data_IF_977849018765
#
_entry.id   IF_977849018765
#
_cell.length_a   1.000
_cell.length_b   1.000
_cell.length_c   1.000
_cell.angle_alpha   90.00
_cell.angle_beta   90.00
_cell.angle_gamma   90.00
#
_symmetry.space_group_name_H-M   'P 1'
#
loop_
_entity.id
_entity.type
_entity.pdbx_description
1 polymer ?
#
# COMPACT_ATOMS: atom_id res chain seq x y z
N UNK A 1 -5.87 10.11 25.00
CA UNK A 1 -5.88 11.43 24.81
C UNK A 1 -4.31 11.86 24.70
N UNK A 2 -3.76 11.93 26.17
CA UNK A 2 -2.04 12.40 26.14
C UNK A 2 -1.75 11.75 25.35
N UNK A 3 -1.44 10.40 24.63
CA UNK A 3 -0.52 9.82 23.89
C UNK A 3 -0.72 10.32 22.24
N UNK A 4 -1.54 10.78 22.18
CA UNK A 4 -2.26 11.51 20.78
C UNK A 4 -2.12 12.81 21.19
N UNK A 5 -1.69 13.74 21.74
CA UNK A 5 -1.35 14.89 22.65
C UNK A 5 0.18 14.92 22.16
N UNK A 6 1.12 14.04 22.57
CA UNK A 6 1.79 13.74 22.58
C UNK A 6 2.86 13.86 21.39
N UNK A 7 2.13 12.51 20.02
CA UNK A 7 2.63 12.32 19.12
C UNK A 7 2.34 13.37 17.88
N UNK A 8 0.93 14.16 18.21
CA UNK A 8 0.91 15.02 17.45
C UNK A 8 1.55 16.70 17.41
N UNK A 9 2.46 16.52 18.15
CA UNK A 9 3.93 17.61 18.20
C UNK A 9 4.65 17.27 16.85
N UNK A 10 4.87 16.17 16.33
CA UNK A 10 5.19 15.74 15.32
C UNK A 10 4.96 16.24 14.09
N UNK A 11 3.50 16.19 13.98
CA UNK A 11 2.67 16.79 13.27
C UNK A 11 3.05 17.54 12.01
N UNK A 12 2.92 17.78 10.66
CA UNK A 12 3.14 18.67 9.74
C UNK A 12 2.11 20.00 9.59
N UNK A 13 2.67 20.88 9.67
CA UNK A 13 1.23 21.90 8.90
C UNK A 13 1.80 22.70 8.23
N UNK A 14 1.31 22.65 6.82
CA UNK A 14 1.78 23.63 5.87
C UNK A 14 1.01 25.13 5.46
N UNK A 15 1.34 26.12 5.87
CA UNK A 15 0.46 27.10 5.61
C UNK A 15 1.58 28.25 4.30
N UNK A 16 2.67 27.61 3.61
CA UNK A 16 3.11 28.41 2.75
C UNK A 16 3.95 27.56 1.99
N UNK A 17 4.65 27.83 0.83
CA UNK A 17 4.86 26.51 -0.29
C UNK A 17 6.50 26.01 0.92
N UNK A 18 6.24 24.92 0.54
CA UNK A 18 7.22 24.36 1.62
C UNK A 18 8.95 23.55 0.50
N UNK A 19 9.86 22.83 0.96
CA UNK A 19 11.14 22.67 0.43
C UNK A 19 10.21 20.97 0.68
N UNK A 20 11.22 19.95 -0.24
CA UNK A 20 11.44 18.88 -0.24
C UNK A 20 11.72 18.14 1.64
N UNK A 21 12.90 19.01 1.78
CA UNK A 21 13.48 18.99 3.08
C UNK A 21 13.06 18.64 3.97
N UNK A 22 11.83 19.91 4.24
CA UNK A 22 11.09 19.96 5.20
C UNK A 22 10.10 18.86 5.86
N UNK A 23 9.41 18.57 4.27
CA UNK A 23 8.62 17.51 4.78
C UNK A 23 8.83 15.75 4.59
N UNK A 24 9.73 15.24 3.60
CA UNK A 24 10.68 14.20 3.48
C UNK A 24 10.46 13.51 4.88
N UNK A 25 10.29 12.23 4.86
CA UNK A 25 9.93 11.57 6.07
C UNK A 25 8.82 11.95 7.23
N UNK A 26 7.83 13.07 6.63
CA UNK A 26 6.35 13.38 7.47
C UNK A 26 5.27 12.92 7.03
N UNK A 27 4.79 13.25 8.21
CA UNK A 27 2.94 13.20 8.20
C UNK A 27 2.41 14.45 7.83
N UNK A 28 1.93 14.88 6.92
CA UNK A 28 1.45 16.03 6.87
C UNK A 28 -0.17 16.21 7.44
N UNK A 29 -0.73 16.52 8.33
CA UNK A 29 -2.02 16.76 9.43
C UNK A 29 -3.25 17.97 8.83
N UNK A 30 -3.77 17.52 6.84
CA UNK A 30 -4.18 18.54 6.36
C UNK A 30 -5.26 17.77 5.30
N UNK A 31 -6.20 18.51 4.94
CA UNK A 31 -6.99 18.07 3.62
C UNK A 31 -5.98 18.34 2.67
N UNK A 32 -6.04 17.22 1.68
CA UNK A 32 -4.77 17.10 0.53
C UNK A 32 -5.44 18.44 -0.31
N UNK A 33 -6.64 18.44 -0.26
CA UNK A 33 -6.86 19.93 -1.31
C UNK A 33 -6.33 21.26 -0.85
N UNK A 34 -6.11 21.08 0.73
CA UNK A 34 -5.45 22.06 1.55
C UNK A 34 -3.67 22.81 1.71
N UNK A 35 -3.29 21.07 1.39
CA UNK A 35 -2.31 20.96 1.56
C UNK A 35 -1.28 20.84 -0.04
N UNK A 36 -2.22 20.60 -0.94
CA UNK A 36 -1.33 20.40 -2.34
C UNK A 36 -0.35 21.65 -2.66
N UNK A 37 -1.20 22.81 -2.66
CA UNK A 37 -0.96 23.96 -3.40
C UNK A 37 0.51 24.61 -2.67
N UNK A 38 1.06 23.84 -1.44
CA UNK A 38 2.47 24.26 -0.70
C UNK A 38 3.34 22.79 -0.80
N UNK A 39 2.90 21.95 -1.63
CA UNK A 39 3.96 20.98 -1.75
C UNK A 39 4.54 20.97 -3.05
N UNK A 40 6.24 20.64 -3.23
CA UNK A 40 6.96 21.25 -4.26
C UNK A 40 6.18 19.97 -5.41
N UNK A 41 6.91 20.54 -6.75
CA UNK A 41 6.91 19.83 -7.90
C UNK A 41 7.41 18.21 -8.50
N UNK A 42 7.15 17.86 -8.98
CA UNK A 42 8.43 16.58 -9.57
C UNK A 42 9.09 16.03 -8.27
N UNK A 43 8.61 15.83 -7.25
CA UNK A 43 9.20 15.11 -6.19
C UNK A 43 9.15 13.92 -6.02
N UNK A 44 7.95 13.25 -6.51
CA UNK A 44 7.73 11.36 -5.86
C UNK A 44 8.19 10.71 -7.10
N UNK A 45 8.53 9.70 -7.36
CA UNK A 45 9.02 8.62 -7.98
C UNK A 45 7.84 6.91 -8.02
N UNK A 46 7.18 7.81 -6.59
CA UNK A 46 5.81 6.45 -6.93
C UNK A 46 4.84 7.06 -5.81
N UNK A 47 3.54 7.38 -6.20
CA UNK A 47 2.23 7.44 -5.93
C UNK A 47 1.33 5.98 -5.43
N UNK A 48 1.16 6.11 -4.17
CA UNK A 48 0.20 4.97 -4.07
C UNK A 48 -0.92 6.08 -3.37
N UNK A 49 -2.47 5.47 -4.28
CA UNK A 49 -3.61 6.30 -3.98
C UNK A 49 -4.66 5.74 -3.53
N UNK A 50 -4.65 5.73 -1.95
CA UNK A 50 -5.91 4.82 -1.37
C UNK A 50 -7.52 5.66 -1.43
N UNK A 51 -8.06 6.41 -2.19
CA UNK A 51 -8.63 7.61 -1.70
C UNK A 51 -10.18 7.00 -1.00
N UNK A 52 -11.10 7.50 -0.35
CA UNK A 52 -12.07 6.81 -0.59
C UNK A 52 -12.85 6.81 -1.27
N UNK A 53 -13.50 5.43 -1.33
CA UNK A 53 -14.42 4.79 -1.99
C UNK A 53 -15.53 5.45 -2.41
N UNK A 54 -16.61 5.42 -3.35
CA UNK A 54 -17.49 5.67 -3.58
C UNK A 54 -18.28 4.66 -2.86
N UNK A 55 -18.98 4.65 -1.34
CA UNK A 55 -19.04 4.07 -0.79
C UNK A 55 -19.90 4.79 0.73
N UNK A 56 -20.77 4.68 1.31
CA UNK A 56 -21.05 5.45 2.67
C UNK A 56 -20.59 4.80 3.89
N UNK A 57 -19.24 5.85 4.20
CA UNK A 57 -18.07 5.43 5.08
C UNK A 57 -17.68 6.28 6.37
N UNK A 58 -17.82 5.88 7.50
CA UNK A 58 -16.99 7.10 8.67
C UNK A 58 -15.88 6.25 9.13
N UNK A 59 -15.11 7.58 8.81
CA UNK A 59 -13.37 7.77 9.30
C UNK A 59 -13.03 7.98 10.60
N UNK A 60 -13.47 7.47 11.24
CA UNK A 60 -13.24 8.55 13.03
C UNK A 60 -14.17 9.77 12.92
N UNK A 61 -15.59 9.93 12.82
CA UNK A 61 -16.01 11.03 12.70
C UNK A 61 -16.21 11.76 11.58
N UNK A 62 -15.55 11.40 10.61
CA UNK A 62 -15.15 11.83 9.21
C UNK A 62 -16.03 10.49 8.25
N UNK A 63 -17.23 10.85 8.13
CA UNK A 63 -18.55 10.74 7.06
C UNK A 63 -17.81 10.45 5.96
N UNK A 64 -17.45 9.83 5.22
CA UNK A 64 -17.56 10.19 3.53
C UNK A 64 -19.12 9.32 3.21
N UNK A 65 -19.79 10.48 2.46
CA UNK A 65 -21.34 9.88 1.68
C UNK A 65 -21.03 9.30 0.36
N UNK A 66 -21.52 8.65 -0.32
CA UNK A 66 -21.58 8.34 -1.27
C UNK A 66 -22.62 8.97 -2.05
N UNK A 67 -21.73 9.12 -3.54
CA UNK A 67 -21.95 10.37 -4.39
C UNK A 67 -22.83 9.84 -5.82
N UNK A 68 -23.06 10.45 -6.19
CA UNK A 68 -23.67 10.41 -7.46
C UNK A 68 -22.56 9.83 -8.53
N UNK A 69 -22.48 9.04 -9.48
CA UNK A 69 -21.24 8.70 -10.11
C UNK A 69 -20.86 9.61 -11.03
N UNK A 70 -20.98 10.53 -11.51
CA UNK A 70 -20.90 12.01 -11.81
C UNK A 70 -19.80 13.10 -10.93
N UNK A 71 -20.69 12.91 -9.80
CA UNK A 71 -19.90 14.30 -8.66
C UNK A 71 -18.61 13.05 -8.03
N UNK A 72 -18.51 11.87 -7.87
CA UNK A 72 -17.60 11.68 -7.29
C UNK A 72 -16.29 11.46 -8.63
N UNK A 73 -16.79 11.05 -9.99
CA UNK A 73 -15.76 11.01 -10.96
C UNK A 73 -15.55 13.05 -10.85
N UNK A 74 -16.00 13.64 -11.07
CA UNK A 74 -15.49 15.49 -10.94
C UNK A 74 -14.25 15.21 -9.83
N UNK A 75 -14.83 15.03 -8.32
CA UNK A 75 -14.10 14.59 -6.95
C UNK A 75 -12.64 14.11 -7.17
N UNK A 76 -12.92 13.09 -8.32
CA UNK A 76 -11.45 11.92 -8.20
C UNK A 76 -11.08 12.54 -9.07
N UNK A 77 -11.09 13.20 -10.20
CA UNK A 77 -10.41 13.69 -11.55
C UNK A 77 -9.48 14.89 -10.52
N UNK A 78 -10.34 15.83 -9.83
CA UNK A 78 -9.80 16.37 -8.59
C UNK A 78 -8.92 16.59 -8.20
N UNK A 79 -8.64 15.35 -7.48
CA UNK A 79 -7.75 14.24 -7.04
C UNK A 79 -6.40 14.42 -7.60
N UNK A 80 -6.60 13.81 -8.62
CA UNK A 80 -5.62 13.69 -9.64
C UNK A 80 -5.20 14.51 -10.34
N UNK A 81 -5.64 15.56 -10.70
CA UNK A 81 -5.28 16.85 -10.88
C UNK A 81 -4.47 17.90 -10.28
N UNK A 82 -4.27 17.30 -8.74
CA UNK A 82 -4.01 17.95 -7.93
C UNK A 82 -2.52 17.57 -6.93
N UNK A 83 -2.41 15.91 -7.42
CA UNK A 83 -1.42 15.32 -7.06
C UNK A 83 -0.03 15.23 -8.30
N UNK A 84 -1.23 14.96 -9.59
CA UNK A 84 0.03 14.66 -11.05
C UNK A 84 1.04 15.48 -10.85
N UNK A 85 1.35 17.49 -10.77
CA UNK A 85 2.43 17.74 -10.60
C UNK A 85 3.46 17.49 -9.49
N UNK A 86 3.30 16.65 -8.48
CA UNK A 86 4.07 16.40 -7.62
C UNK A 86 5.08 14.97 -8.42
N UNK A 87 4.62 14.05 -9.42
CA UNK A 87 5.09 13.04 -9.63
C UNK A 87 6.41 13.74 -10.37
N UNK A 88 7.18 12.44 -10.53
CA UNK A 88 8.38 13.07 -11.97
C UNK A 88 7.77 12.59 -13.14
N UNK A 89 8.24 12.48 -14.16
CA UNK A 89 8.26 12.09 -15.52
C UNK A 89 8.05 10.43 -15.06
N UNK A 90 9.07 10.01 -14.47
CA UNK A 90 9.50 8.46 -14.84
C UNK A 90 8.55 7.64 -13.51
N UNK A 91 7.62 8.47 -13.32
CA UNK A 91 6.72 8.09 -12.04
C UNK A 91 5.46 6.58 -11.98
N UNK A 92 5.47 6.01 -11.28
CA UNK A 92 4.65 4.96 -11.36
C UNK A 92 3.31 5.68 -10.19
N UNK A 93 2.01 4.86 -10.87
CA UNK A 93 1.12 5.13 -9.96
C UNK A 93 0.04 4.10 -9.73
N UNK A 94 -0.41 3.93 -8.42
CA UNK A 94 -1.14 2.55 -8.39
C UNK A 94 -2.37 3.57 -7.23
N UNK A 95 -3.55 2.36 -7.83
CA UNK A 95 -5.11 3.69 -7.62
C UNK A 95 -5.61 2.12 -6.56
N UNK A 96 -5.75 2.03 -5.48
CA UNK A 96 -7.01 1.35 -4.99
C UNK A 96 -8.63 2.01 -5.14
N UNK A 97 -9.05 0.53 -5.37
CA UNK A 97 -10.41 0.84 -5.73
C UNK A 97 -11.27 0.01 -5.33
N UNK A 98 -12.42 0.12 -4.35
CA UNK A 98 -13.43 -1.56 -4.82
C UNK A 98 -14.35 -1.46 -5.96
N UNK A 99 -14.41 -2.69 -6.88
CA UNK A 99 -14.89 -3.05 -7.90
C UNK A 99 -15.82 -2.04 -8.62
N UNK A 100 -16.49 -1.96 -7.82
CA UNK A 100 -17.48 -0.62 -8.45
C UNK A 100 -17.22 0.99 -8.62
N UNK A 101 -16.25 1.50 -7.46
CA UNK A 101 -15.51 2.52 -7.58
C UNK A 101 -13.95 2.36 -9.12
N UNK A 102 -13.78 1.11 -9.68
CA UNK A 102 -12.67 0.92 -10.27
C UNK A 102 -13.75 1.23 -11.64
N UNK A 103 -14.46 0.87 -11.72
CA UNK A 103 -15.49 1.69 -13.02
C UNK A 103 -15.57 2.90 -13.55
N UNK A 104 -15.62 3.84 -12.03
CA UNK A 104 -16.13 5.10 -12.42
C UNK A 104 -14.38 5.64 -12.52
N UNK A 105 -13.24 5.45 -11.69
CA UNK A 105 -12.16 5.89 -11.87
C UNK A 105 -11.33 5.81 -13.40
N UNK A 106 -11.40 4.40 -14.00
CA UNK A 106 -10.70 3.77 -15.32
C UNK A 106 -10.47 5.00 -16.42
N UNK A 107 -11.72 5.43 -16.84
CA UNK A 107 -11.86 6.78 -17.77
C UNK A 107 -10.92 7.80 -17.33
N UNK A 108 -11.42 8.17 -16.16
CA UNK A 108 -10.33 9.39 -15.80
C UNK A 108 -8.69 8.87 -15.62
N UNK A 109 -8.07 7.59 -15.13
CA UNK A 109 -6.82 7.13 -15.21
C UNK A 109 -6.02 7.24 -16.49
N UNK A 110 -7.20 6.25 -17.56
CA UNK A 110 -6.72 6.51 -19.15
C UNK A 110 -6.75 7.98 -19.82
N UNK A 111 -7.37 8.97 -19.10
CA UNK A 111 -7.12 10.34 -19.40
C UNK A 111 -5.65 10.96 -18.87
N UNK A 112 -5.75 10.86 -17.77
CA UNK A 112 -4.41 11.28 -17.28
C UNK A 112 -3.10 10.64 -17.16
N UNK A 113 -3.12 9.44 -17.43
CA UNK A 113 -1.67 8.45 -17.09
C UNK A 113 -1.93 7.06 -18.32
N UNK A 114 -1.07 6.65 -18.66
CA UNK A 114 -1.14 5.90 -19.48
C UNK A 114 -1.12 4.25 -18.33
N UNK A 115 -2.19 3.58 -18.39
CA UNK A 115 -2.75 2.17 -17.90
C UNK A 115 -1.51 1.17 -18.15
N UNK A 116 -1.16 0.33 -17.26
CA UNK A 116 -0.42 -1.13 -17.89
C UNK A 116 -0.87 -2.28 -17.03
N UNK A 117 -1.69 -2.08 -16.26
CA UNK A 117 -2.64 -3.26 -15.61
C UNK A 117 -3.54 -2.78 -14.73
N UNK A 118 -4.39 -4.04 -15.01
CA UNK A 118 -5.34 -4.00 -13.55
C UNK A 118 -5.18 -5.53 -12.46
N UNK A 119 -4.55 -4.99 -11.58
CA UNK A 119 -4.31 -6.23 -10.36
C UNK A 119 -5.56 -6.29 -9.53
N UNK A 120 -6.06 -7.64 -9.66
CA UNK A 120 -7.44 -7.39 -8.88
C UNK A 120 -6.59 -8.85 -7.82
N UNK A 121 -7.10 -8.25 -6.28
CA UNK A 121 -6.33 -8.49 -4.76
C UNK A 121 -7.72 -9.11 -4.11
N UNK A 122 -7.67 -10.84 -3.94
CA UNK A 122 -8.75 -11.38 -2.99
C UNK A 122 -8.45 -10.55 -2.08
N UNK A 123 -9.73 -10.51 -1.61
CA UNK A 123 -10.39 -10.37 0.01
C UNK A 123 -10.96 -10.92 0.78
N UNK A 124 -9.81 -12.17 0.67
CA UNK A 124 -10.56 -13.49 1.81
C UNK A 124 -11.55 -13.11 2.91
N UNK A 125 -11.64 -11.91 4.03
CA UNK A 125 -12.38 -11.76 5.04
C UNK A 125 -13.31 -10.80 4.17
N UNK A 126 -14.77 -11.10 4.45
CA UNK A 126 -15.86 -10.38 4.31
C UNK A 126 -17.07 -10.99 4.96
N UNK A 127 -18.71 -10.22 4.58
CA UNK A 127 -19.92 -10.47 5.05
C UNK A 127 -19.99 -11.60 3.77
N UNK A 128 -20.64 -12.79 3.93
CA UNK A 128 -21.42 -12.96 2.79
C UNK A 128 -22.88 -12.96 2.43
N UNK A 129 -22.91 -13.53 1.11
CA UNK A 129 -24.13 -12.59 0.70
C UNK A 129 -25.78 -13.62 0.77
N UNK A 130 -26.77 -13.70 0.76
CA UNK A 130 -27.96 -14.51 0.91
C UNK A 130 -28.39 -14.68 -0.52
N UNK A 131 -28.04 -13.58 -1.11
CA UNK A 131 -28.64 -13.73 -2.35
C UNK A 131 -28.00 -12.93 -3.76
N UNK A 132 -26.79 -12.99 -3.68
CA UNK A 132 -25.80 -12.57 -4.92
C UNK A 132 -24.34 -13.61 -4.50
N UNK A 133 -23.87 -13.18 -5.12
CA UNK A 133 -22.04 -13.80 -5.09
C UNK A 133 -21.36 -12.80 -3.77
N UNK A 134 -20.76 -13.35 -3.04
CA UNK A 134 -20.17 -12.79 -2.29
C UNK A 134 -18.74 -12.17 -2.50
N UNK A 135 -18.55 -10.25 -2.51
CA UNK A 135 -17.51 -9.75 -3.12
C UNK A 135 -16.30 -9.65 -2.26
N UNK A 136 -15.51 -10.28 -3.05
CA UNK A 136 -13.87 -10.65 -2.71
C UNK A 136 -12.54 -9.77 -3.12
N UNK A 137 -13.18 -8.84 -3.93
CA UNK A 137 -12.00 -8.75 -4.86
C UNK A 137 -12.15 -7.19 -4.53
N UNK A 138 -10.64 -6.55 -4.37
CA UNK A 138 -10.41 -5.00 -4.75
C UNK A 138 -9.21 -5.12 -5.94
N UNK A 139 -9.58 -3.61 -6.61
CA UNK A 139 -8.57 -3.46 -7.70
C UNK A 139 -7.92 -2.68 -7.13
N UNK A 140 -6.82 -2.70 -7.94
CA UNK A 140 -5.71 -1.62 -8.13
C UNK A 140 -4.49 -1.58 -9.32
N UNK A 141 -5.39 -0.30 -9.96
CA UNK A 141 -3.99 0.17 -11.15
C UNK A 141 -3.07 0.82 -11.30
N UNK A 142 -2.52 0.14 -12.12
CA UNK A 142 -0.95 0.12 -12.28
C UNK A 142 -0.90 1.12 -13.48
N UNK A 143 -0.36 2.51 -13.03
CA UNK A 143 -0.54 3.27 -14.21
C UNK A 143 1.08 3.97 -14.35
N UNK A 144 1.37 4.61 -15.15
CA UNK A 144 2.51 5.53 -15.43
C UNK A 144 2.36 6.56 -15.58
N UNK A 145 2.94 7.76 -15.35
CA UNK A 145 3.18 8.80 -15.70
C UNK A 145 3.56 8.57 -17.05
N UNK A 146 5.02 8.52 -18.16
CA UNK A 146 5.17 7.90 -19.27
C UNK A 146 6.01 6.75 -19.69
N UNK A 147 6.19 6.14 -20.50
CA UNK A 147 6.46 5.17 -21.61
C UNK A 147 8.33 4.75 -21.11
N UNK A 148 8.71 5.94 -20.34
CA UNK A 148 9.77 5.92 -19.16
C UNK A 148 9.22 5.33 -17.88
N UNK A 149 9.17 3.77 -17.73
CA UNK A 149 9.01 3.91 -15.55
C UNK A 149 9.96 2.65 -15.51
N UNK A 150 9.80 2.58 -14.52
CA UNK A 150 10.51 1.13 -13.69
C UNK A 150 9.67 0.49 -13.43
N UNK A 151 10.02 -1.04 -13.18
CA UNK A 151 10.27 -1.94 -13.14
C UNK A 151 10.74 -3.13 -12.17
N UNK A 152 11.04 -3.24 -11.07
CA UNK A 152 11.63 -3.91 -10.66
C UNK A 152 11.28 -5.73 -10.14
N UNK A 153 10.78 -6.19 -11.75
CA UNK A 153 10.47 -7.86 -11.43
C UNK A 153 10.78 -8.62 -10.90
N UNK A 154 12.36 -8.82 -10.65
CA UNK A 154 12.82 -9.73 -9.73
C UNK A 154 12.84 -9.15 -7.95
N UNK A 155 12.27 -8.29 -7.67
CA UNK A 155 11.97 -7.89 -6.43
C UNK A 155 10.78 -8.31 -5.97
N UNK A 156 10.03 -8.73 -7.06
CA UNK A 156 8.56 -8.73 -6.81
C UNK A 156 8.01 -10.34 -6.84
N UNK A 157 8.94 -11.44 -7.29
CA UNK A 157 9.07 -12.63 -7.37
C UNK A 157 8.07 -13.00 -6.31
N UNK A 158 7.54 -14.17 -6.33
CA UNK A 158 6.69 -14.99 -5.21
C UNK A 158 6.78 -16.59 -5.45
N UNK A 159 7.56 -17.04 -4.42
CA UNK A 159 8.48 -18.07 -4.03
C UNK A 159 6.98 -19.19 -3.53
N UNK A 160 6.63 -20.26 -4.19
CA UNK A 160 5.56 -21.04 -4.11
C UNK A 160 5.91 -22.15 -3.98
N UNK A 161 5.44 -23.38 -3.04
CA UNK A 161 5.60 -24.59 -2.82
C UNK A 161 5.47 -25.46 -4.12
N UNK A 162 5.97 -26.61 -4.24
CA UNK A 162 5.38 -26.98 -5.83
C UNK A 162 5.14 -28.67 -5.12
N UNK A 163 3.33 -28.23 -5.71
CA UNK A 163 2.41 -29.49 -5.64
C UNK A 163 3.05 -30.37 -6.23
N UNK A 164 3.35 -30.63 -7.99
CA UNK A 164 3.50 -31.75 -8.69
C UNK A 164 4.83 -30.92 -9.33
N UNK A 165 6.25 -31.81 -8.60
CA UNK A 165 7.67 -31.70 -9.15
C UNK A 165 8.31 -32.45 -10.13
N UNK A 166 7.96 -31.80 -11.26
CA UNK A 166 7.71 -31.96 -12.55
C UNK A 166 10.19 -32.46 -12.49
N UNK A 167 10.59 -33.39 -13.40
CA UNK A 167 12.16 -33.93 -13.89
C UNK A 167 11.71 -33.73 -15.31
N UNK A 168 13.06 -33.21 -15.66
CA UNK A 168 13.86 -33.43 -16.94
C UNK A 168 13.78 -35.01 -16.83
N UNK A 169 14.21 -35.11 -18.39
CA UNK A 169 14.48 -37.15 -18.64
C UNK A 169 15.61 -37.13 -17.93
N UNK A 170 16.68 -36.16 -17.91
CA UNK A 170 18.21 -36.66 -16.99
C UNK A 170 17.94 -36.67 -15.61
N UNK A 171 16.77 -36.00 -14.93
CA UNK A 171 16.34 -36.57 -13.39
C UNK A 171 16.88 -35.08 -13.02
N UNK A 172 16.74 -34.28 -13.65
CA UNK A 172 16.73 -32.42 -12.36
C UNK A 172 15.30 -31.70 -12.79
N UNK A 173 15.71 -31.05 -11.39
CA UNK A 173 14.35 -30.35 -11.31
C UNK A 173 13.90 -28.95 -12.25
N UNK A 174 12.67 -29.28 -12.96
CA UNK A 174 11.98 -28.09 -14.22
C UNK A 174 11.52 -27.14 -13.22
N UNK A 175 12.08 -26.17 -13.15
CA UNK A 175 11.53 -24.76 -12.45
C UNK A 175 11.34 -24.84 -11.54
N UNK A 176 11.92 -25.37 -10.49
CA UNK A 176 11.84 -25.49 -9.17
C UNK A 176 13.80 -25.94 -8.42
N UNK A 177 13.33 -25.64 -6.95
CA UNK A 177 14.32 -26.38 -6.43
C UNK A 177 14.05 -26.63 -5.12
N UNK A 178 15.00 -27.86 -4.63
CA UNK A 178 14.39 -28.57 -3.99
C UNK A 178 15.41 -27.83 -1.98
N UNK A 179 14.53 -27.82 -1.27
CA UNK A 179 14.80 -26.84 0.12
C UNK A 179 14.41 -27.52 0.98
N UNK A 180 15.07 -27.51 2.68
CA UNK A 180 14.75 -28.14 3.43
C UNK A 180 13.24 -28.42 4.17
N UNK A 181 12.66 -27.01 3.47
CA UNK A 181 11.21 -27.06 4.16
C UNK A 181 10.56 -27.92 3.03
N UNK A 182 10.64 -28.31 1.47
CA UNK A 182 10.14 -28.60 0.87
C UNK A 182 10.87 -28.29 -1.16
N UNK A 183 10.06 -28.31 -2.01
CA UNK A 183 10.10 -27.82 -3.33
C UNK A 183 9.69 -26.73 -3.43
N UNK A 184 10.29 -26.00 -3.85
CA UNK A 184 9.94 -24.48 -3.96
C UNK A 184 10.04 -23.93 -5.63
N UNK A 185 9.65 -23.23 -5.96
CA UNK A 185 9.47 -22.30 -7.18
C UNK A 185 9.56 -20.66 -7.32
N UNK A 186 10.75 -19.91 -7.29
CA UNK A 186 10.19 -18.52 -7.69
C UNK A 186 9.55 -18.31 -8.81
N UNK A 187 8.48 -17.66 -8.92
CA UNK A 187 7.50 -17.06 -9.94
C UNK A 187 6.93 -16.02 -10.36
N UNK A 188 7.07 -15.11 -11.70
CA UNK A 188 6.88 -14.01 -12.04
C UNK A 188 5.02 -13.62 -11.23
N UNK A 189 4.90 -12.52 -10.50
CA UNK A 189 4.13 -11.59 -10.38
C UNK A 189 3.15 -12.03 -10.88
N UNK A 190 1.80 -12.35 -10.89
CA UNK A 190 0.39 -12.59 -11.76
C UNK A 190 -0.43 -11.01 -11.23
N UNK A 191 -1.09 -10.63 -12.07
CA UNK A 191 -2.04 -9.06 -11.87
C UNK A 191 -3.31 -9.96 -11.41
N UNK A 192 -3.15 -11.18 -10.82
CA UNK A 192 -4.26 -11.63 -9.34
C UNK A 192 -3.85 -11.93 -8.24
N UNK A 193 -4.01 -11.45 -7.43
CA UNK A 193 -3.22 -11.69 -6.03
C UNK A 193 -4.36 -12.51 -4.91
N UNK A 194 -3.54 -13.14 -4.96
CA UNK A 194 -4.57 -14.77 -4.17
C UNK A 194 -3.78 -14.98 -2.96
N UNK A 195 -2.55 -14.67 -2.42
CA UNK A 195 -1.17 -14.56 -1.41
C UNK A 195 -1.35 -13.72 -0.45
N UNK A 196 -2.43 -12.83 -0.25
CA UNK A 196 -2.21 -11.25 0.23
C UNK A 196 -3.96 -11.12 1.20
N UNK A 197 -3.65 -11.20 2.75
CA UNK A 197 -5.41 -11.14 3.50
C UNK A 197 -4.98 -9.71 4.22
N UNK A 198 -5.80 -9.44 4.37
CA UNK A 198 -6.31 -8.03 5.38
C UNK A 198 -5.81 -7.94 6.40
N UNK A 199 -5.45 -6.93 7.22
CA UNK A 199 -5.10 -6.98 8.49
C UNK A 199 -5.62 -7.61 9.16
N UNK A 200 -5.90 -8.47 10.75
CA UNK A 200 -6.45 -8.30 11.66
C UNK A 200 -5.58 -8.87 12.96
N UNK A 201 -6.73 -8.70 14.26
CA UNK A 201 -6.51 -8.65 15.32
C UNK A 201 -5.21 -9.34 15.97
N UNK A 202 -4.56 -10.09 15.25
CA UNK A 202 -3.28 -10.91 15.85
C UNK A 202 -2.31 -10.56 14.83
N UNK A 203 -2.26 -9.87 13.63
CA UNK A 203 -1.17 -9.28 13.17
C UNK A 203 -0.60 -8.19 13.71
N UNK A 204 1.05 -8.25 13.63
CA UNK A 204 1.19 -7.11 14.26
C UNK A 204 0.97 -5.51 14.04
N UNK A 205 0.64 -5.78 12.57
CA UNK A 205 0.12 -4.81 11.71
C UNK A 205 -0.62 -3.80 11.83
N UNK A 206 -1.91 -4.37 12.46
CA UNK A 206 -3.43 -4.09 12.82
C UNK A 206 -3.53 -3.23 13.78
N UNK A 207 -3.94 -2.09 13.17
CA UNK A 207 -4.44 -1.08 13.81
C UNK A 207 -5.85 -0.55 13.80
N UNK A 208 -7.07 0.24 14.49
CA UNK A 208 -8.23 0.34 14.33
C UNK A 208 -8.94 0.86 13.36
N UNK A 209 -8.14 1.24 12.10
CA UNK A 209 -8.61 1.84 11.09
C UNK A 209 -9.29 0.98 10.68
N UNK A 210 -10.50 1.28 9.71
CA UNK A 210 -11.38 0.40 9.05
C UNK A 210 -11.11 -0.13 8.20
N UNK A 211 -10.33 0.19 7.02
CA UNK A 211 -10.11 0.03 6.27
C UNK A 211 -8.45 0.01 5.93
N UNK A 212 -7.67 -0.73 6.34
CA UNK A 212 -6.37 -0.30 6.58
C UNK A 212 -5.51 -1.62 5.43
N UNK A 213 -4.63 -1.25 4.65
CA UNK A 213 -4.14 -2.12 3.98
C UNK A 213 -3.21 -2.21 4.13
N UNK A 214 -2.80 -4.32 3.74
CA UNK A 214 -1.88 -5.17 4.22
C UNK A 214 -0.44 -5.07 3.95
N UNK A 215 0.58 -4.13 4.70
CA UNK A 215 1.50 -4.10 4.30
C UNK A 215 2.55 -4.84 3.37
N UNK A 216 2.58 -6.68 3.47
CA UNK A 216 2.72 -6.82 1.89
C UNK A 216 2.28 -6.68 0.72
N UNK A 217 0.63 -6.02 0.94
CA UNK A 217 0.27 -5.27 -0.26
C UNK A 217 1.18 -4.37 -1.09
N UNK A 218 1.34 -3.47 -0.11
CA UNK A 218 2.04 -2.18 -0.49
C UNK A 218 3.50 -2.34 -0.43
N UNK A 219 4.34 -3.11 0.56
CA UNK A 219 5.51 -3.54 0.05
C UNK A 219 5.28 -4.24 -1.66
N UNK A 220 5.03 -5.47 -2.22
CA UNK A 220 4.99 -5.09 -3.96
C UNK A 220 4.56 -4.14 -4.32
N UNK A 221 3.77 -3.04 -4.39
CA UNK A 221 3.75 -1.56 -4.94
C UNK A 221 5.30 -1.20 -5.12
N UNK A 222 5.73 -1.18 -3.90
CA UNK A 222 7.00 -0.22 -3.42
C UNK A 222 8.40 -0.75 -3.89
N UNK A 223 8.34 -2.00 -3.76
CA UNK A 223 9.04 -2.85 -4.53
C UNK A 223 9.53 -3.04 -6.10
N UNK A 224 8.45 -2.99 -6.35
CA UNK A 224 8.02 -2.92 -8.14
C UNK A 224 8.96 -1.67 -8.78
N UNK A 225 8.21 -0.72 -8.11
CA UNK A 225 8.01 0.97 -8.67
C UNK A 225 8.90 1.72 -8.11
N UNK A 226 9.81 1.71 -7.01
CA UNK A 226 10.81 2.69 -6.72
C UNK A 226 12.36 1.66 -5.97
N UNK A 227 13.21 2.30 -5.90
CA UNK A 227 14.71 1.94 -5.72
C UNK A 227 14.70 2.41 -3.65
N UNK A 228 15.95 2.56 -2.63
CA UNK A 228 16.11 2.49 -1.95
C UNK A 228 16.45 4.34 -1.99
N UNK A 229 16.30 4.89 -1.59
CA UNK A 229 16.38 5.94 -1.25
C UNK A 229 15.08 7.11 -1.85
N UNK A 230 14.40 6.77 -2.71
CA UNK A 230 13.31 7.42 -3.87
C UNK A 230 12.09 7.26 -2.76
N UNK A 231 11.51 8.54 -3.11
CA UNK A 231 10.25 9.05 -2.51
C UNK A 231 8.68 8.39 -3.33
N UNK A 232 8.04 7.75 -1.68
CA UNK A 232 6.94 7.67 -2.27
C UNK A 232 6.45 8.50 -1.80
N UNK A 233 4.81 8.92 -2.30
CA UNK A 233 3.80 10.29 -1.58
C UNK A 233 2.28 9.40 -1.59
N UNK A 234 1.61 9.12 -0.54
CA UNK A 234 0.42 9.11 -0.39
C UNK A 234 -0.62 9.90 -0.32
N UNK A 235 -1.24 10.59 -0.84
CA UNK A 235 -2.38 11.81 -0.49
C UNK A 235 -3.62 11.17 0.89
N UNK A 236 -3.84 10.18 0.81
CA UNK A 236 -4.49 9.74 2.00
C UNK A 236 -4.11 8.21 2.77
N UNK A 237 -3.07 8.75 3.65
CA UNK A 237 -2.32 8.31 4.25
C UNK A 237 -2.90 6.94 5.12
N UNK A 238 -4.24 7.55 5.44
CA UNK A 238 -4.87 6.46 6.65
C UNK A 238 -4.11 6.24 8.21
N UNK A 239 -4.14 5.14 8.36
CA UNK A 239 -3.03 4.48 9.65
C UNK A 239 -1.91 4.66 9.02
N UNK A 240 -1.12 4.73 7.99
CA UNK A 240 0.68 4.69 7.75
C UNK A 240 0.84 3.59 6.99
N UNK A 241 0.36 2.98 6.39
CA UNK A 241 0.48 1.51 5.64
C UNK A 241 1.91 2.01 5.13
N UNK A 242 1.62 2.86 3.60
CA UNK A 242 2.70 3.34 2.58
C UNK A 242 3.87 3.67 3.62
N UNK A 243 3.87 4.65 4.13
CA UNK A 243 4.89 5.14 5.12
C UNK A 243 5.47 4.26 5.70
N UNK A 244 4.86 3.54 6.58
CA UNK A 244 5.71 2.52 7.10
C UNK A 244 6.01 1.22 6.07
N UNK A 245 5.69 0.95 5.44
CA UNK A 245 6.27 0.46 4.30
C UNK A 245 7.81 1.02 3.74
N UNK A 246 7.03 2.01 2.97
CA UNK A 246 8.91 2.78 2.81
C UNK A 246 9.32 2.96 3.45
N UNK A 247 9.66 3.06 4.80
CA UNK A 247 10.60 3.47 5.45
C UNK A 247 11.33 1.83 5.80
N UNK A 248 10.56 0.82 6.09
CA UNK A 248 11.28 -0.34 6.09
C UNK A 248 12.11 -0.64 5.58
N UNK A 249 11.44 -0.56 3.86
CA UNK A 249 12.06 -0.78 2.89
C UNK A 249 13.24 0.00 2.17
N UNK A 250 13.58 1.57 3.37
CA UNK A 250 14.61 2.00 3.17
C UNK A 250 14.38 3.09 2.01
N UNK A 251 12.90 3.70 2.03
CA UNK A 251 12.82 4.62 0.89
C UNK A 251 12.11 5.75 1.63
N UNK A 252 12.17 6.77 0.87
CA UNK A 252 11.47 8.01 1.65
C UNK A 252 9.83 8.18 1.51
N UNK A 253 9.51 8.93 2.27
CA UNK A 253 7.65 9.42 1.90
C UNK A 253 7.46 10.38 2.40
N UNK A 254 6.49 10.96 1.63
CA UNK A 254 5.30 11.77 2.03
C UNK A 254 4.30 11.57 2.20
N UNK A 255 2.92 11.66 3.68
CA UNK A 255 2.55 10.88 3.71
C UNK A 255 0.81 12.31 4.16
N UNK A 256 0.17 12.62 3.40
CA UNK A 256 -1.00 13.06 3.67
C UNK A 256 -2.41 12.93 4.36
N UNK A 257 -2.87 12.68 5.65
CA UNK A 257 -4.14 12.59 6.64
C UNK A 257 -4.73 13.95 6.74
N UNK A 258 -5.99 13.68 6.55
CA UNK A 258 -6.91 15.03 7.37
C UNK A 258 -7.18 14.20 8.75
N UNK A 259 -7.58 13.13 9.67
CA UNK A 259 -7.44 12.51 10.66
C UNK A 259 -6.29 12.53 11.21
N UNK A 260 -6.63 13.39 12.54
CA UNK A 260 -5.56 13.49 13.80
C UNK A 260 -5.06 11.99 14.78
N UNK A 261 -6.08 11.79 14.55
CA UNK A 261 -6.05 9.98 15.47
C UNK A 261 -5.30 9.32 14.35
N UNK A 262 -5.60 9.09 12.80
CA UNK A 262 -4.81 8.41 12.01
C UNK A 262 -3.42 8.44 11.78
N UNK A 263 -3.03 9.91 11.65
CA UNK A 263 -1.75 10.38 11.55
C UNK A 263 -0.46 9.99 13.15
N UNK A 264 -1.66 10.51 13.72
CA UNK A 264 -0.69 9.63 15.11
C UNK A 264 -0.29 8.44 15.29
N UNK A 265 -1.20 7.16 14.70
CA UNK A 265 -1.94 5.59 15.00
C UNK A 265 -0.42 5.55 13.93
N UNK A 266 -0.28 6.28 12.82
CA UNK A 266 0.76 6.13 11.24
C UNK A 266 2.11 6.75 12.31
N UNK A 267 2.66 7.85 13.20
CA UNK A 267 3.65 8.10 13.94
C UNK A 267 3.97 6.68 14.78
N UNK A 268 3.60 6.37 15.26
CA UNK A 268 3.48 5.01 16.13
C UNK A 268 3.71 3.86 15.42
N UNK A 269 2.87 3.62 14.28
CA UNK A 269 3.95 2.77 13.74
C UNK A 269 5.14 2.93 12.80
N UNK A 270 5.69 4.14 12.76
CA UNK A 270 6.59 4.55 11.97
C UNK A 270 8.06 4.43 12.97
N UNK A 271 7.62 4.47 14.39
CA UNK A 271 8.67 4.42 15.37
C UNK A 271 8.90 2.64 15.57
N UNK A 272 7.87 2.03 15.81
CA UNK A 272 7.95 0.48 15.75
C UNK A 272 9.07 0.08 14.46
N UNK A 273 8.12 0.24 13.23
CA UNK A 273 9.14 0.09 12.34
C UNK A 273 10.69 0.28 12.31
N UNK A 274 11.00 1.62 12.80
CA UNK A 274 12.72 1.56 12.69
C UNK A 274 12.98 0.38 13.89
N UNK A 275 12.93 -0.18 14.64
CA UNK A 275 13.68 -1.43 15.41
C UNK A 275 13.07 -2.49 14.63
N UNK A 276 11.72 -2.67 14.31
CA UNK A 276 11.13 -4.09 13.64
C UNK A 276 10.67 -3.98 12.11
N UNK A 277 11.79 -4.06 11.40
CA UNK A 277 11.43 -3.68 9.95
C UNK A 277 10.90 -4.71 8.98
N UNK A 278 10.87 -5.84 9.42
CA UNK A 278 10.61 -7.22 9.19
C UNK A 278 8.42 -6.62 8.72
N UNK A 279 8.74 -7.79 7.18
CA UNK A 279 7.03 -7.38 6.72
C UNK A 279 6.74 -8.66 6.18
N UNK A 280 5.43 -9.10 7.03
CA UNK A 280 5.01 -10.26 7.13
C UNK A 280 4.46 -10.91 5.71
N UNK A 281 4.96 -12.44 5.14
CA UNK A 281 5.08 -12.46 3.90
C UNK A 281 6.40 -12.43 3.10
N UNK A 282 7.22 -11.68 3.47
CA UNK A 282 8.12 -10.80 2.50
C UNK A 282 9.84 -10.78 3.33
N UNK A 283 10.33 -12.45 2.69
CA UNK A 283 12.01 -12.37 3.98
C UNK A 283 12.95 -13.22 2.58
N UNK A 284 14.10 -12.71 3.13
CA UNK A 284 15.33 -13.34 2.04
C UNK A 284 15.05 -12.51 0.62
N UNK A 285 14.18 -11.07 0.29
CA UNK A 285 14.48 -10.62 -0.58
C UNK A 285 13.10 -11.56 -1.76
N UNK A 286 12.20 -12.36 -0.99
CA UNK A 286 10.87 -12.66 -1.95
C UNK A 286 9.47 -12.94 -1.24
N UNK A 287 9.11 -13.04 -1.91
CA UNK A 287 7.31 -12.86 -1.36
C UNK A 287 7.53 -14.17 -0.87
N UNK A 288 6.75 -14.49 -0.28
CA UNK A 288 6.46 -16.03 0.04
C UNK A 288 4.43 -16.28 0.13
N UNK A 289 3.97 -17.42 -0.28
CA UNK A 289 2.78 -17.63 -0.74
C UNK A 289 1.82 -17.45 0.90
N UNK A 290 0.71 -17.47 0.84
CA UNK A 290 -0.47 -17.35 2.27
C UNK A 290 0.23 -18.43 2.88
N UNK A 291 -0.35 -18.84 4.48
CA UNK A 291 -0.19 -20.25 4.85
C UNK A 291 1.34 -20.53 4.70
N UNK A 292 2.19 -20.28 4.45
CA UNK A 292 4.00 -20.61 4.49
C UNK A 292 4.69 -19.79 5.63
N UNK A 293 4.25 -19.45 6.95
CA UNK A 293 5.21 -18.45 7.81
C UNK A 293 6.03 -19.51 8.40
N UNK A 294 5.58 -20.82 8.94
CA UNK A 294 6.66 -21.66 9.56
C UNK A 294 7.60 -22.10 8.74
N UNK A 295 7.25 -21.72 6.89
CA UNK A 295 8.74 -22.25 6.21
C UNK A 295 9.39 -20.65 5.75
N UNK A 296 8.97 -19.65 6.42
CA UNK A 296 9.67 -18.82 6.28
C UNK A 296 11.18 -18.31 7.07
N UNK A 297 12.12 -17.63 7.47
CA UNK A 297 13.28 -17.70 7.91
C UNK A 297 12.84 -16.34 9.26
N UNK A 298 13.26 -16.62 10.30
CA UNK A 298 12.61 -16.49 12.13
C UNK A 298 12.77 -14.82 12.16
N UNK A 299 11.94 -13.86 11.75
CA UNK A 299 12.14 -12.28 12.06
C UNK A 299 12.41 -12.12 13.77
N UNK A 300 12.95 -10.92 13.91
CA UNK A 300 13.03 -10.44 15.41
C UNK A 300 11.33 -10.10 15.07
N UNK A 301 10.49 -10.55 16.68
CA UNK A 301 9.16 -10.43 16.68
C UNK A 301 9.33 -9.08 17.53
N UNK A 302 8.21 -7.87 18.05
CA UNK A 302 8.07 -6.94 18.48
C UNK A 302 7.45 -7.26 19.92
N UNK A 303 8.14 -6.72 21.29
CA UNK A 303 7.98 -7.69 22.87
C UNK A 303 6.14 -7.88 22.45
N UNK A 304 5.47 -8.19 23.02
CA UNK A 304 4.15 -8.34 23.71
C UNK A 304 3.28 -7.29 24.23
N UNK A 305 4.34 -6.32 25.42
CA UNK A 305 3.99 -4.88 25.37
C UNK A 305 3.67 -3.87 24.52
N UNK A 306 4.78 -4.05 23.76
CA UNK A 306 4.54 -2.52 22.13
C UNK A 306 3.59 -3.49 21.74
N UNK A 307 2.43 -4.67 21.54
CA UNK A 307 1.71 -5.02 20.82
C UNK A 307 0.39 -4.64 21.97
N UNK A 308 -0.12 -4.84 22.80
CA UNK A 308 -0.99 -4.23 23.71
C UNK A 308 -1.13 -2.54 23.67
N UNK A 309 0.05 -1.90 22.92
CA UNK A 309 -0.80 -0.27 22.61
C UNK A 309 -1.51 -0.46 21.13
N UNK A 310 -2.39 -1.17 20.92
CA UNK A 310 -3.38 -0.85 19.76
C UNK A 310 -4.66 -1.43 20.15
N UNK A 311 -5.08 -1.32 21.29
CA UNK A 311 -6.44 -2.36 21.62
C UNK A 311 -7.17 -0.93 22.64
#
# INVERSE_FOLDING_TARGET
>A
MQEISDLSIELVYLMSDTSLKTIENKIIHQDIFDAAPYLPIGFAELLVLDPPYNLSKNYNGYLFKEKEKSEYQEWFAGVVRLVKPMLKPTATVYVCSDWRTSVLIAPILEKEFRIQNRITWEREKGRGAKSNWKNNTEDIWFCTVSEQYRFNLDAVKLKRKVIAPYRTEDGRPKDWQAEAEGNFRLTHPSNIWTDITIPFWSMPENTKHPTQKPEKLIAKLVLASSNPGEMVLDPFLGSGTTAVVAKKLGRRFVGVEINQEYCCWALKRLAIAQEYPSIQGYADGVFWERNTLSAQPKDKKPSVVQMELFL
#
